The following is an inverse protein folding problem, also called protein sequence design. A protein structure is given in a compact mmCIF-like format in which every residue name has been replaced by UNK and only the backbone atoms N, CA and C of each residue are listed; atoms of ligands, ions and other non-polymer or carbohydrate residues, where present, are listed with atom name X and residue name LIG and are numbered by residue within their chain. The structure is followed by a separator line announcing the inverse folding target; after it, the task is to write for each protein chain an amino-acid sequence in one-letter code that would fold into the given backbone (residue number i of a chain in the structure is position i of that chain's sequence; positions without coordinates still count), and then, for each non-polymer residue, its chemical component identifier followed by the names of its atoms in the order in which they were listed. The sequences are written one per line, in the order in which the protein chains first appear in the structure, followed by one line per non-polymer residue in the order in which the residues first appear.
data_IF_185514950091
#
_entry.id   IF_185514950091
#
_cell.length_a   1.000
_cell.length_b   1.000
_cell.length_c   1.000
_cell.angle_alpha   90.00
_cell.angle_beta   90.00
_cell.angle_gamma   90.00
#
_symmetry.space_group_name_H-M   'P 1'
#
loop_
_entity.id
_entity.type
_entity.pdbx_description
1 polymer ?
#
# COMPACT_ATOMS: atom_id res chain seq x y z
N UNK A 1 19.57 -3.97 -8.59
CA UNK A 1 18.37 -4.98 -7.68
C UNK A 1 17.31 -4.04 -7.35
N UNK A 2 16.95 -3.02 -7.98
CA UNK A 2 15.53 -2.28 -7.76
C UNK A 2 14.55 -2.73 -8.92
N UNK A 3 15.34 -3.17 -9.96
CA UNK A 3 14.57 -3.75 -10.74
C UNK A 3 13.72 -4.97 -10.52
N UNK A 4 14.07 -5.62 -9.58
CA UNK A 4 13.39 -7.05 -8.84
C UNK A 4 12.60 -6.84 -7.66
N UNK A 5 13.59 -5.57 -6.37
CA UNK A 5 12.71 -5.64 -5.66
C UNK A 5 10.96 -4.76 -5.61
N UNK A 6 10.25 -5.44 -4.95
CA UNK A 6 8.54 -5.17 -4.83
C UNK A 6 8.46 -5.16 -3.04
N UNK A 7 7.50 -3.93 -2.90
CA UNK A 7 7.07 -3.49 -1.86
C UNK A 7 5.38 -3.84 -1.41
N UNK A 8 5.39 -4.36 -0.64
CA UNK A 8 4.03 -4.76 -0.59
C UNK A 8 3.75 -4.31 1.05
N UNK A 9 2.53 -3.07 1.64
CA UNK A 9 2.57 -3.04 2.88
C UNK A 9 1.10 -3.61 3.44
N UNK A 10 0.61 -3.48 4.25
CA UNK A 10 -0.84 -3.73 5.46
C UNK A 10 -0.52 -2.91 6.07
N UNK A 11 -1.73 -2.31 6.57
CA UNK A 11 -1.64 -1.46 7.64
C UNK A 11 -0.65 -0.42 8.15
N UNK A 12 -0.06 0.05 7.45
CA UNK A 12 1.33 0.79 7.30
C UNK A 12 0.87 1.79 8.29
N UNK A 13 1.68 2.21 9.36
CA UNK A 13 1.43 3.11 10.06
C UNK A 13 2.56 4.03 9.99
N UNK A 14 2.90 4.25 9.19
CA UNK A 14 3.70 5.59 8.27
C UNK A 14 2.50 6.45 7.87
N UNK A 15 2.90 7.91 8.30
CA UNK A 15 2.56 9.42 8.21
C UNK A 15 2.47 10.10 6.31
N UNK A 16 3.89 9.24 5.78
CA UNK A 16 4.58 9.71 4.87
C UNK A 16 5.32 8.48 4.61
N UNK A 17 5.35 7.98 2.95
CA UNK A 17 5.90 7.21 2.36
C UNK A 17 7.25 8.20 1.37
N UNK A 18 7.65 9.21 1.66
CA UNK A 18 8.70 10.05 1.17
C UNK A 18 10.36 9.53 2.20
N UNK A 19 11.10 9.76 1.18
CA UNK A 19 12.64 9.59 1.49
C UNK A 19 13.31 10.59 0.72
N UNK A 20 14.73 10.65 0.98
CA UNK A 20 15.85 11.63 0.21
C UNK A 20 17.11 11.13 -0.49
N UNK A 21 16.23 11.77 -1.89
CA UNK A 21 17.57 11.10 -2.67
C UNK A 21 19.22 11.46 -2.25
N UNK A 22 20.41 11.37 -3.16
CA UNK A 22 21.44 11.76 -2.75
C UNK A 22 21.75 13.11 -2.90
N UNK A 23 20.90 14.27 -3.71
CA UNK A 23 20.71 15.52 -3.46
C UNK A 23 20.03 16.40 -2.44
N UNK A 24 19.37 15.54 -1.49
CA UNK A 24 18.76 16.38 -0.60
C UNK A 24 16.96 16.62 -0.63
N UNK A 25 16.85 16.00 -1.91
CA UNK A 25 15.50 16.02 -2.86
C UNK A 25 14.63 14.74 -1.61
N UNK A 26 13.16 15.82 -2.11
CA UNK A 26 12.35 14.63 -1.17
C UNK A 26 11.80 13.62 -2.37
N UNK A 27 12.19 12.50 -2.43
CA UNK A 27 11.31 11.73 -3.23
C UNK A 27 10.36 10.49 -3.09
N UNK A 28 9.26 9.85 -3.66
CA UNK A 28 8.99 9.13 -3.15
C UNK A 28 9.26 7.82 -2.86
N UNK A 29 8.92 6.99 -2.12
CA UNK A 29 9.91 5.44 -1.65
C UNK A 29 9.91 4.37 -2.82
N UNK A 30 8.59 4.45 -3.46
CA UNK A 30 8.78 3.73 -4.59
C UNK A 30 9.69 3.82 -5.76
N UNK A 31 10.00 5.23 -5.61
CA UNK A 31 11.25 5.64 -6.95
C UNK A 31 12.29 4.42 -6.45
N UNK A 32 12.79 4.21 -5.97
CA UNK A 32 14.02 3.09 -5.48
C UNK A 32 13.57 1.52 -5.55
N UNK A 33 12.73 1.38 -5.87
CA UNK A 33 11.79 -0.24 -5.76
C UNK A 33 11.42 0.12 -7.21
N UNK A 34 11.19 -1.14 -7.59
CA UNK A 34 10.34 -1.73 -8.99
C UNK A 34 8.92 -0.98 -9.03
N UNK A 35 8.24 -1.83 -7.62
CA UNK A 35 6.99 -1.21 -7.39
C UNK A 35 6.42 -1.30 -5.70
N UNK A 36 5.58 -0.40 -5.60
CA UNK A 36 4.99 -0.40 -3.87
C UNK A 36 3.32 -0.70 -4.03
N UNK A 37 2.54 -1.71 -3.61
CA UNK A 37 1.45 -1.40 -2.90
C UNK A 37 1.16 -1.41 -1.76
N UNK A 38 -0.10 -0.77 -1.24
CA UNK A 38 -0.02 -0.01 0.07
C UNK A 38 -1.57 -0.35 -0.15
N UNK A 39 -2.03 -1.37 1.34
CA UNK A 39 -2.89 -2.75 1.28
C UNK A 39 -3.53 -1.41 2.55
N UNK A 40 -4.84 -1.07 2.53
CA UNK A 40 -5.24 -0.47 3.93
C UNK A 40 -6.73 -1.21 4.28
N UNK A 41 -7.26 -0.77 5.10
CA UNK A 41 -8.33 -1.21 6.11
C UNK A 41 -9.40 -0.37 6.23
N UNK A 42 -10.38 0.28 6.80
CA UNK A 42 -10.87 1.50 7.19
C UNK A 42 -11.10 0.89 8.54
N UNK A 43 -11.16 0.24 8.87
CA UNK A 43 -11.61 -0.45 10.30
C UNK A 43 -10.25 -0.62 10.54
N UNK A 44 -8.98 -0.63 10.53
CA UNK A 44 -7.71 -0.87 10.92
C UNK A 44 -7.50 0.26 11.77
N UNK A 45 -7.55 0.50 13.06
CA UNK A 45 -7.00 1.43 14.04
C UNK A 45 -5.21 1.99 13.92
N UNK A 46 -4.29 0.77 13.06
CA UNK A 46 -3.16 1.03 12.94
C UNK A 46 -3.19 1.87 11.51
N UNK A 47 -3.39 1.44 10.65
CA UNK A 47 -4.02 2.13 9.37
C UNK A 47 -4.42 3.55 9.29
N UNK A 48 -5.54 4.05 10.09
CA UNK A 48 -6.30 5.00 10.45
C UNK A 48 -5.16 6.29 11.23
N UNK A 49 -3.87 6.09 12.38
CA UNK A 49 -3.13 6.58 12.41
C UNK A 49 -2.07 6.87 11.24
N UNK A 50 -1.66 5.90 10.38
CA UNK A 50 -1.04 5.61 9.56
C UNK A 50 -1.28 6.73 8.31
N UNK A 51 -1.18 5.84 7.57
CA UNK A 51 -1.58 5.90 5.81
C UNK A 51 -2.69 6.52 5.69
N UNK A 52 -3.91 6.58 6.13
CA UNK A 52 -5.16 6.70 6.33
C UNK A 52 -5.75 8.06 6.90
N UNK A 53 -4.37 8.63 7.94
CA UNK A 53 -4.76 9.03 8.61
C UNK A 53 -5.39 11.14 7.71
N UNK A 54 -4.77 10.89 6.54
CA UNK A 54 -5.55 11.80 5.63
C UNK A 54 -5.63 11.39 4.22
N UNK A 55 -6.91 10.48 4.38
CA UNK A 55 -7.98 10.52 3.04
C UNK A 55 -7.94 10.77 2.20
N UNK A 56 -7.24 12.62 1.43
CA UNK A 56 -7.77 13.22 0.58
C UNK A 56 -6.36 12.73 -0.25
N UNK A 57 -6.40 12.29 -1.79
CA UNK A 57 -6.11 11.92 -2.56
C UNK A 57 -5.02 12.72 -2.89
N UNK A 58 -4.75 14.41 -2.82
CA UNK A 58 -3.49 14.85 -2.77
C UNK A 58 -2.77 14.85 -1.92
N UNK A 59 -3.95 14.50 -0.69
CA UNK A 59 -2.47 14.43 0.44
C UNK A 59 -1.88 13.03 0.61
N UNK A 60 -2.65 11.98 -0.08
CA UNK A 60 -1.50 10.72 -0.56
C UNK A 60 -0.84 10.72 -1.33
N UNK A 61 -1.21 11.45 -2.24
CA UNK A 61 0.07 11.94 -3.55
C UNK A 61 1.18 12.51 -2.76
N UNK A 62 1.15 13.20 -2.32
CA UNK A 62 1.97 13.98 -1.64
C UNK A 62 3.10 13.65 -0.60
N UNK A 63 2.39 12.25 0.08
CA UNK A 63 2.76 11.69 0.93
C UNK A 63 3.62 10.48 0.10
N UNK A 64 3.65 10.48 -1.24
CA UNK A 64 4.21 9.33 -1.70
C UNK A 64 3.25 8.34 -1.93
N UNK A 65 2.33 8.09 -1.36
CA UNK A 65 1.33 6.17 -1.38
C UNK A 65 0.64 6.41 -2.81
N UNK A 66 0.57 7.51 -3.48
CA UNK A 66 0.16 7.31 -5.02
C UNK A 66 0.95 7.78 -6.15
N UNK A 67 1.64 6.77 -6.99
CA UNK A 67 2.85 7.40 -7.58
C UNK A 67 2.37 6.30 -8.54
N UNK A 68 3.33 6.42 -9.68
CA UNK A 68 3.42 5.52 -11.20
C UNK A 68 3.73 4.65 -10.89
N UNK A 69 4.59 4.43 -10.01
CA UNK A 69 5.19 2.95 -9.70
C UNK A 69 4.13 2.46 -7.79
N UNK A 70 3.32 3.61 -7.51
CA UNK A 70 2.93 3.30 -6.11
C UNK A 70 1.27 3.13 -6.06
N UNK A 71 0.65 1.79 -5.73
CA UNK A 71 -0.71 2.05 -5.53
C UNK A 71 -1.46 2.09 -3.88
N UNK A 72 -2.43 2.28 -3.89
CA UNK A 72 -3.52 2.24 -2.78
C UNK A 72 -4.54 1.36 -2.95
N UNK A 73 -4.49 0.62 -2.09
CA UNK A 73 -5.65 -0.30 -2.31
C UNK A 73 -6.79 -0.36 -0.80
N UNK A 74 -7.91 0.20 -0.61
CA UNK A 74 -8.54 0.30 0.65
C UNK A 74 -9.85 -0.62 0.67
N UNK A 75 -9.91 -1.03 1.36
CA UNK A 75 -10.98 -2.05 2.23
C UNK A 75 -11.92 -1.72 2.46
N UNK A 76 -13.05 -0.69 2.25
CA UNK A 76 -14.32 -0.09 3.24
C UNK A 76 -15.47 -1.21 3.40
N UNK A 77 -15.31 -2.75 3.77
CA UNK A 77 -16.24 -2.92 3.70
C UNK A 77 -16.56 -2.71 5.35
N UNK A 78 -18.40 -2.51 5.65
CA UNK A 78 -18.54 -2.41 6.67
C UNK A 78 -18.49 -3.84 8.19
N UNK A 79 -18.41 -5.09 7.12
CA UNK A 79 -18.54 -5.96 8.20
C UNK A 79 -17.34 -6.43 9.35
N UNK A 80 -15.94 -5.77 8.56
CA UNK A 80 -14.92 -6.06 8.60
C UNK A 80 -14.33 -5.82 10.61
N UNK A 81 -14.12 -7.18 10.83
CA UNK A 81 -13.76 -6.75 12.37
C UNK A 81 -11.92 -6.08 12.02
N UNK A 82 -12.12 -4.83 12.87
CA UNK A 82 -10.68 -4.46 13.44
C UNK A 82 -10.16 -4.21 15.21
N UNK A 83 -9.39 -4.22 14.98
CA UNK A 83 -9.17 -4.21 16.60
C UNK A 83 -7.89 -3.30 16.89
N UNK A 84 -7.66 -2.57 18.09
CA UNK A 84 -6.53 -1.81 18.52
C UNK A 84 -5.08 -2.04 17.93
N UNK A 85 -4.96 -3.16 17.49
CA UNK A 85 -3.27 -3.41 16.93
C UNK A 85 -3.71 -3.85 15.07
N UNK A 86 -4.70 -3.45 14.54
CA UNK A 86 -4.50 -3.94 13.02
C UNK A 86 -6.58 -4.50 12.73
N UNK A 87 -6.32 -4.56 11.67
CA UNK A 87 -7.50 -5.67 11.34
C UNK A 87 -7.20 -6.73 10.38
N UNK A 88 -7.91 -7.66 10.01
CA UNK A 88 -7.77 -8.85 8.96
C UNK A 88 -7.84 -8.06 7.55
N UNK A 89 -6.69 -8.63 6.66
CA UNK A 89 -6.52 -8.59 5.76
C UNK A 89 -6.99 -9.71 4.80
N UNK A 90 -7.92 -9.16 3.32
CA UNK A 90 -8.34 -10.02 2.37
C UNK A 90 -7.17 -10.17 1.45
N UNK A 91 -6.70 -11.40 0.82
CA UNK A 91 -6.43 -11.80 0.05
C UNK A 91 -6.82 -11.74 -1.42
N UNK A 92 -8.02 -11.31 -1.59
CA UNK A 92 -9.50 -11.17 -2.85
C UNK A 92 -9.41 -10.00 -3.21
N UNK A 93 -9.29 -9.77 -4.58
CA UNK A 93 -9.15 -8.44 -5.05
C UNK A 93 -10.07 -7.54 -5.08
N UNK A 94 -11.17 -8.86 -4.58
CA UNK A 94 -12.73 -8.22 -4.93
C UNK A 94 -13.46 -7.14 -3.65
N UNK A 95 -12.33 -7.77 -2.54
CA UNK A 95 -12.63 -6.55 -1.44
C UNK A 95 -11.95 -5.47 -1.03
N UNK A 96 -11.16 -5.28 -2.01
CA UNK A 96 -10.69 -3.73 -2.22
C UNK A 96 -11.50 -3.34 -3.24
N UNK A 97 -10.75 -1.60 -3.18
CA UNK A 97 -11.32 -1.08 -4.48
C UNK A 97 -10.35 -0.78 -5.14
N UNK A 98 -10.59 -0.96 -6.83
CA UNK A 98 -10.01 -1.11 -7.92
C UNK A 98 -8.77 -2.07 -7.50
N UNK A 99 -9.09 -3.34 -7.09
CA UNK A 99 -8.06 -4.13 -6.40
C UNK A 99 -7.86 -5.15 -7.49
N UNK A 100 -8.68 -5.40 -8.45
CA UNK A 100 -7.70 -5.49 -10.40
C UNK A 100 -6.49 -5.17 -10.45
N UNK A 101 -6.53 -4.13 -10.30
CA UNK A 101 -5.36 -3.28 -10.43
C UNK A 101 -3.84 -4.36 -9.88
N UNK A 102 -3.74 -4.73 -8.87
CA UNK A 102 -2.98 -5.41 -7.67
C UNK A 102 -2.33 -6.39 -8.49
N UNK A 103 -0.81 -6.26 -8.53
CA UNK A 103 0.02 -7.28 -8.90
C UNK A 103 0.17 -7.76 -7.94
N UNK A 104 0.06 -7.97 -6.34
CA UNK A 104 0.00 -8.88 -5.88
C UNK A 104 -0.82 -9.82 -5.81
N UNK A 105 -2.25 -9.35 -5.76
CA UNK A 105 -3.37 -10.11 -6.13
C UNK A 105 -3.61 -11.20 -6.96
N UNK A 106 -2.87 -10.18 -8.38
CA UNK A 106 -3.43 -11.25 -9.53
C UNK A 106 -1.84 -12.39 -9.64
N UNK A 107 -0.76 -12.45 -8.61
CA UNK A 107 0.43 -12.66 -8.52
C UNK A 107 1.06 -12.40 -9.97
N UNK A 108 0.90 -11.27 -10.35
CA UNK A 108 1.74 -10.90 -11.57
C UNK A 108 2.99 -10.85 -11.52
N UNK A 109 3.96 -11.70 -12.53
CA UNK A 109 4.94 -12.04 -12.41
C UNK A 109 6.16 -12.86 -11.20
N UNK A 110 5.20 -13.68 -10.56
CA UNK A 110 5.16 -14.76 -9.81
C UNK A 110 5.33 -15.75 -10.69
N UNK A 111 6.14 -16.98 -10.19
CA UNK A 111 5.50 -18.47 -10.15
C UNK A 111 4.72 -18.95 -9.47
N UNK A 112 4.00 -20.05 -9.63
CA UNK A 112 3.30 -20.51 -8.78
C UNK A 112 4.49 -21.55 -7.37
N UNK A 113 4.00 -21.37 -6.47
CA UNK A 113 4.72 -22.58 -5.93
C UNK A 113 4.39 -23.92 -6.02
N UNK A 114 5.55 -24.54 -6.84
CA UNK A 114 5.83 -25.77 -6.93
C UNK A 114 5.52 -26.67 -5.62
N UNK A 115 4.53 -27.26 -5.15
CA UNK A 115 4.78 -28.13 -3.90
C UNK A 115 5.19 -29.24 -3.84
#
# INVERSE_FOLDING_TARGET
MEARLRVFTFGNPSIDWMGTDAQGNKTPLCEHVNHTEHFANERDFVAALGLLRNNQEEALRQAGYIHNRSSLFINRGEDWVGHLFGTQYSLRKEDYKDGEYSKLLACAGGRAMER
#
